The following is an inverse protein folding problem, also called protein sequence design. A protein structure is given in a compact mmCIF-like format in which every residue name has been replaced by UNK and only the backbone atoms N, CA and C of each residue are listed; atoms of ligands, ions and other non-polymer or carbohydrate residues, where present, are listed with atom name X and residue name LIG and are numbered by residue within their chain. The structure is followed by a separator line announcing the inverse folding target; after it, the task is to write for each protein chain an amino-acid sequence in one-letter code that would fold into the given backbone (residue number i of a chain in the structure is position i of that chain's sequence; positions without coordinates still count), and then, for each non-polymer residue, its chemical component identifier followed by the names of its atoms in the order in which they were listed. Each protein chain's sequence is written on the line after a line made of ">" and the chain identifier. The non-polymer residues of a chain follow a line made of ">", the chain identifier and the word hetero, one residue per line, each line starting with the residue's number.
data_IF_401864299248
#
_entry.id   IF_401864299248
#
_cell.length_a   1.000
_cell.length_b   1.000
_cell.length_c   1.000
_cell.angle_alpha   90.00
_cell.angle_beta   90.00
_cell.angle_gamma   90.00
#
_symmetry.space_group_name_H-M   'P 1'
#
loop_
_entity.id
_entity.type
_entity.pdbx_description
1 polymer ?
#
# COMPACT_ATOMS: atom_id res chain seq x y z
N UNK A 1 19.68 12.17 20.59
CA UNK A 1 19.36 13.48 20.01
C UNK A 1 20.60 13.87 18.61
N UNK A 2 20.77 13.30 17.57
CA UNK A 2 21.65 13.51 16.83
C UNK A 2 21.61 14.10 15.43
N UNK A 3 20.11 14.76 15.42
CA UNK A 3 19.52 15.69 14.49
C UNK A 3 19.59 15.06 13.45
N UNK A 4 19.44 13.50 13.27
CA UNK A 4 19.53 12.76 11.87
C UNK A 4 18.12 12.81 11.53
N UNK A 5 17.73 12.31 10.15
CA UNK A 5 16.74 11.43 9.84
C UNK A 5 16.74 10.04 9.51
N UNK A 6 16.18 9.43 9.56
CA UNK A 6 15.76 7.96 9.74
C UNK A 6 14.94 7.93 8.73
N UNK A 7 15.71 6.94 7.50
CA UNK A 7 14.75 5.85 6.57
C UNK A 7 14.72 4.69 6.37
N UNK A 8 13.40 4.23 6.05
CA UNK A 8 13.24 3.33 6.36
C UNK A 8 12.76 2.79 4.39
N UNK A 9 12.92 1.61 3.90
CA UNK A 9 12.86 1.35 2.52
C UNK A 9 12.18 -0.45 2.89
N UNK A 10 11.24 -0.33 1.98
CA UNK A 10 10.28 -1.40 2.08
C UNK A 10 9.43 -1.20 0.71
N UNK A 11 8.39 -2.55 0.38
CA UNK A 11 7.89 -2.49 -0.60
C UNK A 11 6.17 -3.09 -0.04
N UNK A 12 5.42 -2.88 -0.60
CA UNK A 12 4.25 -3.40 -0.88
C UNK A 12 3.79 -4.34 -2.04
N UNK A 13 2.79 -5.04 -2.06
CA UNK A 13 2.26 -5.70 -3.26
C UNK A 13 1.64 -4.66 -3.56
N UNK A 14 1.34 -4.51 -4.97
CA UNK A 14 0.52 -3.84 -5.93
C UNK A 14 -0.75 -3.96 -5.45
N UNK A 15 -1.26 -4.88 -5.48
CA UNK A 15 -2.74 -5.09 -5.06
C UNK A 15 -3.43 -4.40 -3.29
N UNK A 16 -2.24 -4.29 -2.35
CA UNK A 16 -2.57 -3.56 -1.08
C UNK A 16 -2.49 -2.26 -2.05
N UNK A 17 -1.89 -1.51 -2.46
CA UNK A 17 -1.90 -0.55 -3.03
C UNK A 17 -2.92 0.44 -3.76
N UNK A 18 -3.89 -0.34 -3.98
CA UNK A 18 -5.08 -0.02 -5.23
C UNK A 18 -6.17 1.06 -4.43
N UNK A 19 -6.14 0.77 -2.96
CA UNK A 19 -6.89 1.40 -2.10
C UNK A 19 -6.71 1.91 -0.75
N UNK A 20 -7.16 2.55 0.05
CA UNK A 20 -6.18 3.79 1.49
C UNK A 20 -7.20 2.03 2.02
N UNK A 21 -7.81 1.53 2.44
CA UNK A 21 -8.50 0.72 3.39
C UNK A 21 -7.49 -0.57 3.69
N UNK A 22 -6.61 -0.87 2.61
CA UNK A 22 -5.80 -1.81 2.72
C UNK A 22 -4.57 -1.54 2.85
N UNK A 23 -4.08 -0.01 2.38
CA UNK A 23 -2.78 0.22 2.61
C UNK A 23 -2.13 0.85 3.41
N UNK A 24 -1.46 0.24 3.79
CA UNK A 24 -0.66 0.39 5.25
C UNK A 24 0.08 1.87 5.22
N UNK A 25 0.35 2.11 4.21
CA UNK A 25 1.65 2.87 4.08
C UNK A 25 1.17 4.44 4.07
N UNK A 26 -0.76 4.68 3.75
CA UNK A 26 -0.85 5.37 3.25
C UNK A 26 -1.58 5.86 4.63
N UNK A 27 -1.69 5.14 5.55
CA UNK A 27 -2.27 5.66 6.84
C UNK A 27 -1.08 6.37 7.71
N UNK A 28 -2.11 7.67 8.08
CA UNK A 28 -1.16 8.53 8.93
C UNK A 28 -1.67 9.43 10.37
N UNK A 29 -2.50 8.68 10.83
CA UNK A 29 -2.43 8.28 12.09
C UNK A 29 -1.90 8.31 13.28
N UNK A 30 -0.43 8.60 13.63
CA UNK A 30 0.23 8.44 14.23
C UNK A 30 0.62 7.06 15.18
N UNK A 31 0.28 7.08 16.16
CA UNK A 31 0.88 5.66 16.88
C UNK A 31 -0.08 4.34 16.44
N UNK A 32 -1.15 4.91 16.05
CA UNK A 32 -2.14 3.80 15.38
C UNK A 32 -1.36 3.26 13.95
N UNK A 33 -0.66 3.89 13.53
CA UNK A 33 -0.28 3.65 11.93
C UNK A 33 0.67 2.68 12.23
N UNK A 34 1.27 2.24 11.26
CA UNK A 34 2.84 2.06 10.67
C UNK A 34 4.03 2.73 11.75
N UNK A 35 4.86 1.80 12.32
CA UNK A 35 5.51 2.04 13.68
C UNK A 35 6.69 3.51 12.61
N UNK A 36 6.78 4.90 13.50
CA UNK A 36 7.28 5.41 12.91
C UNK A 36 6.41 6.58 11.92
N UNK A 37 5.48 6.01 11.39
CA UNK A 37 4.54 6.91 10.55
C UNK A 37 3.71 8.48 11.24
N UNK A 38 3.78 9.33 10.42
CA UNK A 38 3.65 10.49 10.88
C UNK A 38 1.82 10.94 11.18
N UNK A 39 1.36 11.60 12.18
CA UNK A 39 0.07 12.54 12.04
C UNK A 39 -0.42 13.62 11.49
N UNK A 40 -1.11 13.05 10.43
CA UNK A 40 -1.60 13.51 9.75
C UNK A 40 -2.85 13.60 9.02
N UNK A 41 -4.24 14.44 9.98
CA UNK A 41 -5.37 14.44 9.92
C UNK A 41 -6.05 14.82 8.83
N UNK A 42 -5.45 15.77 8.00
CA UNK A 42 -5.99 15.26 6.45
C UNK A 42 -6.02 14.86 5.72
N UNK A 43 -4.92 13.69 5.77
CA UNK A 43 -5.03 12.40 5.34
C UNK A 43 -6.07 11.51 6.04
N UNK A 44 -6.34 11.07 6.83
CA UNK A 44 -7.04 10.49 8.04
C UNK A 44 -8.75 10.88 7.50
N UNK A 45 -8.54 12.30 7.39
CA UNK A 45 -10.15 12.58 6.54
C UNK A 45 -10.21 11.94 5.04
N UNK A 46 -9.46 12.18 4.09
CA UNK A 46 -9.94 11.46 3.05
C UNK A 46 -9.87 10.50 2.96
N UNK A 47 -9.15 9.36 3.68
CA UNK A 47 -9.39 8.26 3.75
C UNK A 47 -11.17 7.72 4.12
N UNK A 48 -11.37 8.37 5.52
CA UNK A 48 -12.97 8.47 5.75
C UNK A 48 -13.90 8.76 4.57
N UNK A 49 -14.07 10.10 3.69
CA UNK A 49 -14.20 10.28 3.07
C UNK A 49 -14.18 9.47 1.63
N UNK A 50 -13.30 8.67 1.54
CA UNK A 50 -13.17 7.40 0.60
C UNK A 50 -14.37 6.45 1.08
N UNK A 51 -14.30 6.16 2.16
CA UNK A 51 -15.54 5.29 2.63
C UNK A 51 -16.48 5.49 2.55
N UNK A 52 -16.91 6.95 3.13
CA UNK A 52 -18.03 7.46 2.76
C UNK A 52 -18.27 7.86 1.13
N UNK A 53 -17.85 7.77 0.67
CA UNK A 53 -18.23 7.92 -1.28
C UNK A 53 -19.22 7.08 -1.55
N UNK A 54 -20.48 8.11 -1.91
CA UNK A 54 -21.39 7.35 -2.45
C UNK A 54 -21.67 6.69 -4.02
N UNK A 55 -20.84 7.13 -4.95
CA UNK A 55 -20.27 6.45 -6.09
C UNK A 55 -18.79 6.63 -6.33
N UNK A 56 -18.35 6.44 -7.62
CA UNK A 56 -17.16 5.89 -8.27
C UNK A 56 -16.48 7.90 -8.17
N UNK A 57 -17.46 8.94 -8.73
CA UNK A 57 -17.07 10.23 -8.74
C UNK A 57 -16.21 10.74 -7.30
N UNK A 58 -17.20 10.74 -6.76
CA UNK A 58 -16.94 10.93 -5.32
C UNK A 58 -15.73 9.88 -4.62
N UNK A 59 -15.69 8.86 -5.18
CA UNK A 59 -14.71 8.10 -4.89
C UNK A 59 -13.36 8.21 -5.19
N UNK A 60 -13.11 8.77 -6.81
CA UNK A 60 -12.03 9.26 -7.23
C UNK A 60 -12.03 10.65 -6.44
N UNK A 61 -12.77 11.57 -6.39
CA UNK A 61 -12.50 13.01 -5.59
C UNK A 61 -11.72 12.68 -4.72
N UNK A 62 -11.90 12.03 -3.83
CA UNK A 62 -11.56 11.42 -2.23
C UNK A 62 -10.34 11.51 -2.39
N UNK A 63 -9.88 10.05 -3.36
CA UNK A 63 -8.57 9.52 -3.66
C UNK A 63 -7.11 10.91 -4.04
N UNK A 64 -8.17 11.75 -4.62
CA UNK A 64 -7.22 12.83 -5.17
C UNK A 64 -6.57 14.06 -4.62
N UNK A 65 -8.11 14.11 -3.17
CA UNK A 65 -7.45 14.82 -2.26
C UNK A 65 -6.46 14.29 -1.36
N UNK A 66 -6.74 12.90 -1.01
CA UNK A 66 -5.62 12.03 -0.32
C UNK A 66 -4.36 11.89 -0.53
N UNK A 67 -4.29 11.58 -2.08
CA UNK A 67 -2.97 11.60 -2.87
C UNK A 67 -2.13 12.94 -2.71
N UNK A 68 -2.99 14.12 -2.73
CA UNK A 68 -2.47 15.18 -2.55
C UNK A 68 -1.92 15.28 -1.21
N UNK A 69 -2.89 15.35 0.08
CA UNK A 69 -2.61 15.19 1.14
C UNK A 69 -1.13 14.71 1.58
N UNK A 70 -1.26 13.53 1.67
CA UNK A 70 -0.01 12.63 1.73
C UNK A 70 0.93 13.10 0.65
N UNK A 71 1.07 13.24 -0.19
CA UNK A 71 2.57 14.08 -0.83
C UNK A 71 3.07 15.31 -0.30
N UNK A 72 1.96 16.38 -0.18
CA UNK A 72 2.54 17.77 0.75
C UNK A 72 2.74 17.62 2.12
N UNK A 73 2.60 16.57 2.83
CA UNK A 73 2.96 16.09 3.91
C UNK A 73 4.36 14.98 4.15
N UNK A 74 4.52 14.43 2.96
CA UNK A 74 6.05 13.25 2.34
C UNK A 74 5.52 11.94 3.49
N UNK A 75 4.19 11.96 3.83
CA UNK A 75 3.78 10.42 3.98
C UNK A 75 4.55 9.30 3.61
N UNK A 76 4.78 8.77 2.40
CA UNK A 76 5.98 8.27 1.92
C UNK A 76 6.55 8.83 0.94
N UNK A 77 7.44 8.24 -0.09
CA UNK A 77 7.79 8.44 -0.87
C UNK A 77 7.76 7.37 -2.25
N UNK A 78 7.03 7.10 -3.02
CA UNK A 78 7.18 6.21 -4.06
C UNK A 78 8.29 6.34 -4.70
N UNK A 79 9.23 4.78 -4.70
CA UNK A 79 10.86 4.28 -5.63
C UNK A 79 10.09 4.20 -6.76
N UNK A 80 8.86 3.60 -7.22
CA UNK A 80 8.84 3.10 -8.48
C UNK A 80 8.26 1.70 -8.22
N UNK A 81 7.73 1.12 -9.34
CA UNK A 81 7.07 -0.79 -9.63
C UNK A 81 7.87 -1.27 -9.88
N UNK A 82 7.99 -2.60 -9.57
CA UNK A 82 9.06 -3.35 -10.28
C UNK A 82 8.28 -5.23 -9.94
N UNK A 83 8.81 -5.99 -10.54
CA UNK A 83 7.79 -6.97 -11.25
C UNK A 83 8.95 -8.43 -10.17
N UNK A 84 7.88 -9.16 -9.33
CA UNK A 84 8.09 -10.48 -8.93
C UNK A 84 8.77 -11.34 -10.17
N UNK A 85 9.86 -11.67 -10.45
CA UNK A 85 9.72 -13.03 -10.91
C UNK A 85 10.26 -14.15 -10.16
N UNK A 86 9.72 -15.31 -10.66
CA UNK A 86 9.35 -16.49 -9.44
C UNK A 86 10.15 -17.57 -10.39
N UNK A 87 10.55 -18.48 -10.03
CA UNK A 87 11.61 -19.67 -10.82
C UNK A 87 10.69 -20.90 -9.96
N UNK A 88 10.57 -22.18 -10.57
CA UNK A 88 10.17 -23.28 -9.81
C UNK A 88 10.81 -24.56 -10.54
N UNK A 89 10.99 -25.62 -9.68
CA UNK A 89 11.55 -26.68 -10.61
C UNK A 89 10.67 -27.50 -11.90
N UNK A 90 11.26 -27.87 -12.61
CA UNK A 90 10.04 -28.79 -13.62
C UNK A 90 8.98 -29.42 -13.05
N UNK A 91 9.32 -30.34 -11.94
CA UNK A 91 8.36 -30.90 -11.71
C UNK A 91 7.37 -30.45 -10.56
N UNK A 92 7.50 -28.77 -10.70
CA UNK A 92 6.19 -28.63 -10.04
C UNK A 92 5.28 -27.82 -10.71
N UNK A 93 4.23 -27.98 -10.63
CA UNK A 93 2.64 -27.53 -11.78
C UNK A 93 1.86 -26.85 -10.63
N UNK A 94 0.97 -26.38 -11.51
CA UNK A 94 -0.25 -25.37 -10.86
C UNK A 94 -0.35 -24.12 -9.83
N UNK A 95 1.40 -23.77 -10.34
CA UNK A 95 1.66 -22.49 -9.88
C UNK A 95 0.72 -21.22 -10.41
N UNK A 96 -0.02 -20.67 -9.67
CA UNK A 96 -1.18 -19.48 -10.08
C UNK A 96 0.17 -18.17 -9.96
N UNK A 97 -0.46 -17.57 -10.57
CA UNK A 97 0.04 -15.90 -10.77
C UNK A 97 -0.40 -14.93 -9.78
N UNK A 98 -0.11 -14.73 -8.67
CA UNK A 98 -0.94 -13.90 -7.77
C UNK A 98 0.54 -12.66 -7.12
N UNK A 99 -0.29 -12.22 -6.08
CA UNK A 99 0.81 -11.01 -5.38
C UNK A 99 1.11 -11.64 -4.50
N UNK A 100 0.71 -12.53 -3.99
CA UNK A 100 1.28 -14.11 -3.15
C UNK A 100 1.43 -15.23 -3.22
N UNK A 101 1.71 -16.14 -2.48
CA UNK A 101 1.98 -17.77 -3.07
C UNK A 101 0.57 -18.48 -3.05
N UNK A 102 -0.15 -18.50 -3.95
CA UNK A 102 -1.21 -19.15 -3.65
C UNK A 102 -1.07 -20.72 -3.65
N UNK A 103 -1.13 -21.60 -2.59
CA UNK A 103 -0.67 -22.95 -2.66
C UNK A 103 -1.36 -23.69 -3.15
N UNK A 104 -3.41 -23.53 -3.49
CA UNK A 104 -3.75 -24.33 -3.50
C UNK A 104 -4.06 -24.59 -5.32
N UNK A 105 -4.04 -25.49 -5.36
CA UNK A 105 -3.90 -26.53 -7.09
C UNK A 105 -2.38 -26.63 -7.23
N UNK A 106 -1.68 -26.19 -6.67
CA UNK A 106 -0.12 -26.80 -6.67
C UNK A 106 0.59 -27.97 -6.20
N UNK A 107 0.80 -28.79 -7.70
CA UNK A 107 1.43 -30.46 -7.40
C UNK A 107 2.78 -30.36 -7.66
N UNK A 108 3.62 -31.64 -7.13
CA UNK A 108 4.65 -31.64 -6.92
C UNK A 108 4.67 -33.43 -7.50
N UNK A 109 5.33 -33.74 -8.92
CA UNK A 109 5.67 -35.14 -9.50
C UNK A 109 6.69 -35.69 -8.53
#
# INVERSE_FOLDING_TARGET
>A
NQGGWSMFHTWHAGADCVNPASYTAVRANGDKAWFGWPDVPAVETEVTNWFNAKDMAEEKAAMGRLNKAAVENVVYCPTGFYLGYQAWRKNVSGVTSGPFPVLWGVTKA
#
